data_IF_332722546277
#
_entry.id   IF_332722546277
#
_cell.length_a   1.000
_cell.length_b   1.000
_cell.length_c   1.000
_cell.angle_alpha   90.00
_cell.angle_beta   90.00
_cell.angle_gamma   90.00
#
_symmetry.space_group_name_H-M   'P 1'
#
loop_
_entity.id
_entity.type
_entity.pdbx_description
1 polymer ?
#
# COMPACT_ATOMS: atom_id res chain seq x y z
N UNK A 1 -29.12 23.18 63.27
CA UNK A 1 -29.16 22.00 62.65
C UNK A 1 -28.11 22.48 61.03
N UNK A 2 -27.00 22.42 61.08
CA UNK A 2 -25.90 22.72 59.68
C UNK A 2 -26.37 21.65 59.14
N UNK A 3 -26.61 21.70 57.50
CA UNK A 3 -26.57 20.62 56.62
C UNK A 3 -25.15 20.54 56.17
N UNK A 4 -24.67 19.67 55.78
CA UNK A 4 -23.42 19.27 55.54
C UNK A 4 -23.45 18.97 53.86
N UNK A 5 -23.33 19.84 53.00
CA UNK A 5 -23.43 19.61 51.65
C UNK A 5 -22.04 18.68 51.30
N UNK A 6 -21.93 17.68 51.00
CA UNK A 6 -21.04 16.49 50.47
C UNK A 6 -20.74 16.97 48.87
N UNK A 7 -19.69 18.25 48.37
CA UNK A 7 -19.50 17.72 46.92
C UNK A 7 -18.78 16.94 46.73
N UNK A 8 -19.29 15.27 46.21
CA UNK A 8 -18.82 14.41 45.19
C UNK A 8 -18.24 14.81 43.86
N UNK A 9 -17.05 15.14 43.53
CA UNK A 9 -16.25 15.44 42.48
C UNK A 9 -16.26 13.94 41.65
N UNK A 10 -17.36 14.22 40.92
CA UNK A 10 -17.40 13.21 39.58
C UNK A 10 -15.70 13.35 38.95
N UNK A 11 -14.91 12.79 38.58
CA UNK A 11 -13.88 12.78 37.78
C UNK A 11 -13.97 11.77 36.71
N UNK A 12 -14.57 12.50 35.62
CA UNK A 12 -14.80 12.30 34.28
C UNK A 12 -13.44 11.63 33.42
N UNK A 13 -12.76 10.69 33.64
CA UNK A 13 -11.78 10.13 33.26
C UNK A 13 -12.33 10.22 31.14
N UNK A 14 -12.11 11.11 30.32
CA UNK A 14 -12.71 11.17 29.08
C UNK A 14 -11.15 10.03 28.48
N UNK A 15 -11.76 8.81 28.57
CA UNK A 15 -10.79 7.95 27.86
C UNK A 15 -10.70 8.77 26.22
N UNK A 16 -9.62 9.22 25.87
CA UNK A 16 -9.88 10.29 24.49
C UNK A 16 -9.39 9.02 23.67
N UNK A 17 -10.13 8.00 23.01
CA UNK A 17 -10.05 7.10 21.64
C UNK A 17 -9.05 8.16 21.01
N UNK A 18 -8.11 7.94 19.71
CA UNK A 18 -7.57 8.55 19.06
C UNK A 18 -8.42 7.65 18.13
N UNK A 19 -8.98 8.75 17.24
CA UNK A 19 -9.94 8.20 16.20
C UNK A 19 -9.14 8.36 14.75
N UNK A 20 -9.77 6.48 14.36
CA UNK A 20 -8.51 6.64 13.23
C UNK A 20 -8.82 7.46 11.97
N UNK A 21 -8.00 7.85 11.62
CA UNK A 21 -7.88 9.08 10.23
C UNK A 21 -8.08 7.75 8.81
N UNK A 22 -8.79 8.55 8.20
CA UNK A 22 -9.46 8.22 6.61
C UNK A 22 -8.40 8.16 5.82
N UNK A 23 -7.72 9.59 5.96
CA UNK A 23 -6.55 10.35 4.79
C UNK A 23 -5.18 11.26 5.44
N UNK A 24 -4.84 10.42 5.40
CA UNK A 24 -3.14 10.91 6.36
C UNK A 24 -2.05 10.38 5.12
N UNK A 25 -1.75 11.97 4.74
CA UNK A 25 -0.80 11.92 4.01
C UNK A 25 0.55 11.56 4.40
N UNK A 26 1.40 10.84 3.43
CA UNK A 26 3.25 10.31 4.01
C UNK A 26 3.86 10.43 2.87
N UNK A 27 4.88 10.52 3.11
CA UNK A 27 6.69 10.99 2.14
C UNK A 27 7.17 9.93 2.41
N UNK A 28 8.04 9.28 2.02
CA UNK A 28 8.80 8.42 2.03
C UNK A 28 10.39 8.83 1.56
N UNK A 29 11.32 9.47 1.61
CA UNK A 29 12.14 10.63 1.21
C UNK A 29 11.92 11.30 -0.23
N UNK A 30 12.76 10.94 -1.57
CA UNK A 30 12.27 11.11 -2.77
C UNK A 30 11.86 9.99 -3.79
N UNK A 31 11.61 8.54 -3.08
CA UNK A 31 11.65 7.39 -3.39
C UNK A 31 9.78 7.21 -3.63
N UNK A 32 9.02 7.60 -3.00
CA UNK A 32 7.50 7.62 -2.99
C UNK A 32 6.70 8.13 -2.33
N UNK A 33 5.48 8.44 -2.11
CA UNK A 33 4.30 9.07 -1.68
C UNK A 33 3.25 8.69 -2.11
N UNK A 34 2.48 9.48 -1.00
CA UNK A 34 0.55 8.81 -1.29
C UNK A 34 -0.03 9.20 0.10
N UNK A 35 -1.61 8.71 -0.09
CA UNK A 35 -2.57 8.79 0.94
C UNK A 35 -2.52 7.60 1.56
N UNK A 36 -2.77 7.32 3.19
CA UNK A 36 -3.03 5.87 3.76
C UNK A 36 -4.36 5.94 4.29
N UNK A 37 -5.08 5.02 4.26
CA UNK A 37 -6.30 4.78 5.46
C UNK A 37 -5.79 4.14 6.82
N UNK A 38 -6.10 4.76 7.85
CA UNK A 38 -5.89 4.27 9.43
C UNK A 38 -6.83 3.08 9.07
N UNK A 39 -8.67 3.74 8.91
CA UNK A 39 -9.59 3.39 8.92
C UNK A 39 -9.88 1.64 8.01
N UNK A 40 -8.96 1.82 6.78
CA UNK A 40 -8.97 0.73 5.62
C UNK A 40 -7.59 0.16 6.34
N UNK A 41 -6.60 0.50 6.77
CA UNK A 41 -5.42 -0.17 7.44
C UNK A 41 -4.94 -0.26 5.86
N UNK A 42 -5.20 0.83 4.98
CA UNK A 42 -4.69 0.54 3.44
C UNK A 42 -4.58 2.02 3.06
N UNK A 43 -3.37 1.57 2.21
CA UNK A 43 -2.97 2.82 1.09
C UNK A 43 -3.98 3.34 0.64
N UNK A 44 -4.44 4.17 -0.40
CA UNK A 44 -5.57 4.74 -0.97
C UNK A 44 -4.56 5.19 -2.16
N UNK A 45 -3.37 5.57 -2.41
CA UNK A 45 -2.87 5.64 -3.63
C UNK A 45 -1.42 5.41 -3.12
N UNK A 46 -0.63 5.46 -4.47
CA UNK A 46 0.85 5.54 -3.70
C UNK A 46 1.26 6.35 -4.95
N UNK A 47 2.41 7.12 -5.47
CA UNK A 47 2.95 6.79 -6.80
C UNK A 47 4.56 7.46 -6.67
N UNK A 48 5.63 7.01 -7.23
CA UNK A 48 6.86 6.53 -7.65
C UNK A 48 7.01 6.84 -8.92
N UNK A 49 8.80 7.15 -9.18
CA UNK A 49 9.37 6.97 -10.00
C UNK A 49 10.27 5.81 -10.19
N UNK A 50 10.44 5.38 -11.47
CA UNK A 50 11.37 3.89 -11.21
C UNK A 50 12.63 4.32 -11.32
N UNK A 51 13.97 4.41 -9.74
CA UNK A 51 14.93 4.71 -9.69
C UNK A 51 16.15 4.18 -9.81
N UNK A 52 16.01 2.38 -10.03
CA UNK A 52 17.48 1.49 -10.49
C UNK A 52 16.73 0.54 -11.29
N UNK A 53 16.47 0.74 -12.30
CA UNK A 53 15.82 -0.30 -13.30
C UNK A 53 16.64 -1.95 -13.33
N UNK A 54 17.98 -1.44 -12.92
CA UNK A 54 19.20 -2.59 -12.81
C UNK A 54 19.59 -3.05 -11.70
N UNK A 55 19.09 -2.91 -10.38
CA UNK A 55 19.30 -2.65 -9.44
C UNK A 55 19.48 -4.07 -9.13
N UNK A 56 20.39 -4.10 -7.93
CA UNK A 56 21.01 -5.92 -7.12
C UNK A 56 20.70 -6.05 -6.08
N UNK A 57 20.41 -4.94 -5.36
CA UNK A 57 20.27 -5.34 -3.86
C UNK A 57 19.49 -6.34 -3.84
N UNK A 58 20.11 -6.76 -2.33
CA UNK A 58 18.94 -8.38 -2.08
C UNK A 58 18.22 -7.79 -1.29
N UNK A 59 16.81 -8.44 -1.19
CA UNK A 59 16.05 -8.35 -0.04
C UNK A 59 15.94 -9.53 0.92
N UNK A 60 16.77 -9.91 1.08
CA UNK A 60 17.13 -11.23 1.78
C UNK A 60 16.95 -10.75 3.26
N UNK A 61 16.02 -11.86 3.70
CA UNK A 61 16.09 -11.18 5.24
C UNK A 61 15.15 -9.71 5.83
N UNK A 62 14.49 -9.40 4.92
CA UNK A 62 13.88 -7.93 5.20
C UNK A 62 12.72 -8.56 5.39
N UNK A 63 11.80 -7.56 6.03
CA UNK A 63 10.47 -8.04 6.47
C UNK A 63 9.85 -6.24 6.80
N UNK A 64 8.64 -6.40 6.23
CA UNK A 64 7.76 -5.51 6.68
C UNK A 64 7.59 -4.53 7.84
N UNK A 65 8.04 -3.63 7.89
CA UNK A 65 7.35 -2.57 9.14
C UNK A 65 6.57 -1.31 9.17
N UNK A 66 5.99 -1.48 10.25
CA UNK A 66 4.70 -0.61 10.89
C UNK A 66 5.31 0.75 10.77
N UNK A 67 4.32 1.95 10.56
CA UNK A 67 4.91 3.08 10.88
C UNK A 67 4.60 3.23 12.06
N UNK A 68 5.13 4.50 13.00
CA UNK A 68 5.15 4.75 14.33
C UNK A 68 4.08 5.70 14.67
N UNK A 69 3.37 6.93 13.33
CA UNK A 69 2.77 7.80 13.46
C UNK A 69 1.45 7.51 12.85
N UNK A 70 1.41 6.86 11.89
CA UNK A 70 0.20 6.38 11.08
C UNK A 70 0.35 4.81 11.79
N UNK A 71 -1.35 4.34 11.85
CA UNK A 71 -1.85 3.30 12.18
C UNK A 71 -1.83 2.55 10.95
N UNK A 72 -1.38 1.75 10.59
CA UNK A 72 -1.15 0.88 10.02
C UNK A 72 -1.55 -0.65 9.58
N UNK A 73 -2.11 -1.55 8.93
CA UNK A 73 -1.57 -2.76 8.32
C UNK A 73 -0.85 -3.65 8.86
N UNK A 74 -0.49 -4.86 10.04
CA UNK A 74 0.60 -5.42 10.37
C UNK A 74 0.74 -7.25 9.95
N UNK A 75 1.18 -7.63 10.30
CA UNK A 75 1.81 -9.44 9.91
C UNK A 75 0.51 -10.00 10.04
N UNK A 76 -0.42 -9.60 11.21
CA UNK A 76 -1.46 -10.78 11.20
C UNK A 76 -2.46 -10.49 10.79
N UNK A 77 -2.70 -9.58 9.40
CA UNK A 77 -3.69 -9.36 8.06
C UNK A 77 -3.05 -10.07 7.20
N UNK A 78 -2.00 -10.86 7.45
CA UNK A 78 -1.31 -11.64 6.21
C UNK A 78 -1.30 -12.93 6.97
N UNK A 79 -2.15 -13.50 7.55
CA UNK A 79 -1.75 -15.06 7.97
C UNK A 79 -2.94 -15.61 8.18
N UNK A 80 -2.95 -17.09 7.24
CA UNK A 80 -3.66 -18.00 7.29
C UNK A 80 -4.79 -17.63 5.83
N UNK A 81 -4.25 -16.73 5.08
CA UNK A 81 -5.29 -16.16 4.09
C UNK A 81 -4.29 -16.26 2.46
N UNK A 82 -5.26 -15.71 1.58
CA UNK A 82 -4.43 -15.98 0.18
C UNK A 82 -3.74 -14.36 -0.26
N UNK A 83 -3.77 -13.60 0.85
CA UNK A 83 -3.14 -12.04 0.29
C UNK A 83 -2.10 -12.14 0.84
N UNK A 84 -0.57 -11.94 -0.30
CA UNK A 84 0.08 -11.25 -0.14
C UNK A 84 0.07 -9.56 0.23
N UNK A 85 1.69 -9.41 1.24
CA UNK A 85 2.13 -7.92 1.26
C UNK A 85 2.31 -7.63 0.04
N UNK A 86 1.57 -6.89 -0.57
CA UNK A 86 1.54 -6.15 -1.98
C UNK A 86 2.23 -4.82 -2.28
N UNK A 87 3.59 -4.91 -2.63
CA UNK A 87 4.44 -3.15 -3.02
C UNK A 87 3.37 -3.19 -3.75
N UNK A 88 3.22 -1.56 -3.57
CA UNK A 88 2.42 -0.48 -4.87
C UNK A 88 4.19 0.11 -5.19
N UNK A 89 4.70 0.75 -4.39
CA UNK A 89 6.41 1.23 -5.21
C UNK A 89 6.94 -0.63 -5.02
N UNK A 90 7.39 -0.86 -6.10
CA UNK A 90 7.48 -2.53 -6.20
C UNK A 90 9.42 -2.19 -5.78
N UNK A 91 10.23 -3.56 -4.37
CA UNK A 91 10.92 -3.22 -4.15
C UNK A 91 12.17 -3.29 -5.39
N UNK A 92 11.84 -3.70 -6.18
CA UNK A 92 12.84 -3.69 -7.24
C UNK A 92 13.21 -2.80 -8.62
N UNK A 93 12.07 -1.51 -8.31
CA UNK A 93 12.35 -0.73 -8.60
C UNK A 93 13.25 0.33 -7.87
N UNK A 94 13.76 -0.20 -6.59
CA UNK A 94 14.24 0.85 -5.71
C UNK A 94 15.69 0.17 -5.44
N UNK A 95 16.06 -0.86 -5.79
CA UNK A 95 17.17 -1.78 -5.93
C UNK A 95 18.90 -1.41 -5.60
N UNK A 96 18.94 0.22 -5.75
CA UNK A 96 20.27 0.37 -6.10
C UNK A 96 21.08 0.13 -5.08
N UNK A 97 20.65 0.14 -3.71
CA UNK A 97 21.48 -0.32 -2.36
C UNK A 97 20.37 -0.86 -1.57
N UNK A 98 20.87 -1.43 -0.48
CA UNK A 98 19.64 -2.28 0.88
C UNK A 98 19.14 -1.01 1.53
N UNK A 99 19.95 -0.39 2.10
CA UNK A 99 19.44 1.11 2.28
C UNK A 99 17.96 1.95 1.50
N UNK A 100 17.95 2.02 0.45
CA UNK A 100 16.83 2.47 -0.37
C UNK A 100 16.15 1.36 -0.46
N UNK A 101 16.02 -0.01 -0.97
CA UNK A 101 15.58 -1.23 -1.06
C UNK A 101 14.94 -1.36 0.49
N UNK A 102 15.16 -1.36 1.82
CA UNK A 102 14.55 -1.52 2.64
C UNK A 102 13.37 -0.71 3.04
N UNK A 103 13.75 0.80 2.69
CA UNK A 103 12.23 1.69 2.71
C UNK A 103 10.86 1.26 2.12
N UNK A 104 11.35 0.44 0.92
CA UNK A 104 10.06 -0.10 0.15
C UNK A 104 9.38 -1.01 1.34
N UNK A 105 9.81 -1.53 2.09
CA UNK A 105 9.17 -2.58 2.82
C UNK A 105 8.67 -1.79 4.31
N UNK A 106 7.36 -0.99 4.16
CA UNK A 106 6.72 -0.07 4.93
C UNK A 106 5.46 -0.46 4.43
N UNK A 107 4.96 -0.78 5.60
CA UNK A 107 3.22 -1.25 5.31
C UNK A 107 2.34 0.03 4.77
N UNK A 108 2.74 1.45 4.89
CA UNK A 108 2.41 2.73 3.80
C UNK A 108 2.33 2.36 2.53
N UNK A 109 3.21 0.97 1.90
CA UNK A 109 3.99 0.77 0.66
C UNK A 109 2.68 -0.66 0.57
N UNK A 110 2.70 -1.41 1.32
CA UNK A 110 2.24 -2.55 1.46
C UNK A 110 0.20 -2.80 0.82
N UNK A 111 -0.22 -3.45 0.38
CA UNK A 111 -1.59 -3.25 0.44
C UNK A 111 -2.02 -5.13 0.24
N UNK A 112 -2.82 -5.16 0.72
CA UNK A 112 -3.57 -6.74 1.24
C UNK A 112 -4.08 -7.27 -0.69
N UNK A 113 -2.99 -7.35 -1.55
CA UNK A 113 -3.54 -8.27 -2.80
C UNK A 113 -3.08 -9.66 -3.10
N UNK A 114 -4.52 -10.39 -3.48
CA UNK A 114 -4.09 -11.76 -3.82
C UNK A 114 -3.00 -11.99 -4.50
N UNK A 115 -2.55 -13.03 -4.00
CA UNK A 115 -1.16 -14.00 -4.05
C UNK A 115 -0.96 -14.17 -5.76
N UNK A 116 -2.06 -14.78 -6.51
CA UNK A 116 -2.19 -14.53 -8.15
C UNK A 116 -1.71 -13.46 -8.66
N UNK A 117 -2.52 -12.48 -8.76
CA UNK A 117 -2.60 -11.02 -9.11
C UNK A 117 -1.04 -11.00 -8.40
N UNK A 118 -0.19 -10.94 -7.54
CA UNK A 118 0.77 -10.17 -7.02
C UNK A 118 1.95 -10.80 -7.69
N UNK A 119 1.85 -11.98 -7.72
CA UNK A 119 3.02 -13.17 -7.96
C UNK A 119 2.88 -13.17 -9.64
N UNK A 120 1.49 -12.63 -10.26
CA UNK A 120 1.56 -13.24 -11.77
C UNK A 120 1.42 -11.95 -12.51
N UNK A 121 0.53 -11.38 -13.22
CA UNK A 121 0.12 -10.19 -13.97
C UNK A 121 0.71 -9.00 -13.43
N UNK A 122 0.96 -8.47 -12.00
CA UNK A 122 1.40 -7.19 -11.33
C UNK A 122 3.14 -7.40 -11.71
N UNK A 123 3.48 -8.25 -10.77
CA UNK A 123 4.85 -8.84 -11.09
C UNK A 123 5.25 -8.62 -12.77
N UNK A 124 4.66 -8.78 -13.79
CA UNK A 124 5.16 -8.77 -14.85
C UNK A 124 5.32 -7.18 -15.56
N UNK A 125 3.45 -6.98 -15.38
CA UNK A 125 3.66 -5.26 -15.41
C UNK A 125 4.77 -4.16 -14.74
N UNK A 126 5.49 -4.94 -13.36
CA UNK A 126 6.73 -4.23 -13.19
C UNK A 126 7.79 -4.75 -13.19
N UNK A 127 7.98 -5.41 -14.32
CA UNK A 127 9.39 -5.91 -14.87
C UNK A 127 8.87 -4.62 -16.00
N UNK A 128 8.10 -4.78 -17.02
CA UNK A 128 7.70 -4.05 -17.52
C UNK A 128 8.20 -2.61 -18.02
N UNK A 129 7.67 -1.97 -16.46
CA UNK A 129 7.74 -0.52 -15.71
C UNK A 129 9.55 -0.56 -16.17
N UNK A 130 10.13 -1.65 -15.22
CA UNK A 130 11.71 -1.28 -15.55
C UNK A 130 12.28 -1.36 -16.80
N UNK A 131 11.88 -1.94 -17.73
CA UNK A 131 12.12 -2.38 -18.79
C UNK A 131 12.27 -0.78 -19.62
N UNK A 132 11.07 -0.06 -19.40
CA UNK A 132 11.31 1.23 -19.94
C UNK A 132 11.70 2.06 -19.55
N UNK A 133 12.55 2.15 -17.89
CA UNK A 133 13.37 2.66 -17.26
C UNK A 133 14.42 3.12 -17.72
N UNK A 134 15.26 1.74 -18.57
CA UNK A 134 16.27 2.07 -19.23
C UNK A 134 16.01 3.03 -19.92
N UNK A 135 15.22 3.64 -20.70
CA UNK A 135 14.92 4.38 -21.78
C UNK A 135 14.71 5.67 -21.76
N UNK A 136 13.60 5.93 -20.52
CA UNK A 136 12.20 7.11 -20.34
C UNK A 136 12.40 7.60 -18.58
N UNK A 137 12.27 8.79 -17.88
CA UNK A 137 11.96 8.62 -16.70
C UNK A 137 9.95 7.83 -16.82
N UNK A 138 10.33 6.77 -15.68
CA UNK A 138 9.06 6.35 -16.02
C UNK A 138 8.41 6.69 -14.13
N UNK A 139 6.89 7.09 -14.45
CA UNK A 139 6.21 7.82 -13.02
C UNK A 139 5.19 7.14 -13.59
N UNK A 140 4.98 6.48 -12.13
CA UNK A 140 3.72 4.91 -11.75
C UNK A 140 2.84 5.75 -10.41
N UNK A 141 1.94 5.70 -10.69
CA UNK A 141 0.25 5.95 -9.84
C UNK A 141 -0.58 4.62 -9.61
N UNK A 142 -0.38 4.18 -8.50
CA UNK A 142 -1.37 3.41 -8.13
C UNK A 142 -2.39 3.68 -7.28
N UNK A 143 -3.79 3.92 -7.53
CA UNK A 143 -4.90 3.74 -6.72
C UNK A 143 -5.44 2.71 -6.09
N UNK A 144 -5.64 2.49 -4.72
CA UNK A 144 -6.63 0.96 -3.89
C UNK A 144 -7.53 1.38 -4.41
N UNK A 145 -8.45 0.71 -4.65
CA UNK A 145 -10.15 0.93 -5.02
C UNK A 145 -11.04 0.01 -3.73
N UNK A 146 -11.81 0.57 -3.54
CA UNK A 146 -12.14 -0.12 -2.13
C UNK A 146 -13.83 0.27 -2.67
N UNK A 147 -14.91 -0.50 -3.73
CA UNK A 147 -15.43 -0.98 -4.97
C UNK A 147 -16.51 -1.75 -4.35
N UNK A 148 -17.56 -1.28 -4.13
CA UNK A 148 -18.97 -2.47 -3.51
C UNK A 148 -18.77 -3.43 -2.33
N UNK A 149 -19.53 -4.49 -1.46
CA UNK A 149 -19.32 -4.94 -0.83
C UNK A 149 -17.62 -5.32 -0.19
N UNK A 150 -17.06 -4.33 0.47
CA UNK A 150 -16.13 -4.83 1.23
C UNK A 150 -15.37 -5.87 2.37
N UNK A 151 -14.72 -6.51 2.19
CA UNK A 151 -14.00 -7.78 2.96
C UNK A 151 -13.13 -7.07 4.22
N UNK A 152 -13.92 -7.39 5.32
CA UNK A 152 -12.73 -6.63 6.52
C UNK A 152 -12.53 -8.11 7.62
N UNK A 153 -10.93 -7.86 7.50
CA UNK A 153 -9.96 -9.25 7.76
C UNK A 153 -10.49 -9.13 9.28
N UNK A 154 -10.78 -10.01 9.95
CA UNK A 154 -10.79 -10.32 11.32
C UNK A 154 -9.55 -9.16 12.75
N UNK A 155 -8.92 -9.12 11.68
CA UNK A 155 -7.09 -8.20 12.16
C UNK A 155 -7.53 -6.86 12.12
N UNK A 156 -8.25 -6.32 11.44
CA UNK A 156 -8.80 -4.87 10.94
C UNK A 156 -8.70 -4.62 9.59
N UNK A 157 -7.95 -5.26 9.04
CA UNK A 157 -7.51 -4.70 7.55
C UNK A 157 -8.37 -5.04 6.65
N UNK A 158 -9.00 -3.66 5.78
CA UNK A 158 -9.91 -3.79 4.47
C UNK A 158 -9.23 -4.52 3.49
N UNK A 159 -10.04 -5.27 2.47
CA UNK A 159 -9.21 -6.10 1.50
C UNK A 159 -9.46 -5.12 0.22
N UNK A 160 -8.91 -4.41 -0.49
CA UNK A 160 -9.55 -3.82 -1.40
C UNK A 160 -10.01 -4.28 -2.98
N UNK A 161 -10.96 -3.17 -3.16
CA UNK A 161 -11.84 -4.55 -4.70
C UNK A 161 -10.77 -4.65 -5.40
N UNK A 162 -9.80 -4.20 -5.95
CA UNK A 162 -8.92 -3.97 -7.21
C UNK A 162 -7.80 -2.71 -6.87
N UNK A 163 -7.22 -2.18 -8.19
CA UNK A 163 -6.67 -1.58 -8.49
C UNK A 163 -6.12 -0.90 -9.73
N UNK A 164 -5.89 0.39 -9.60
CA UNK A 164 -5.86 1.77 -10.86
C UNK A 164 -4.40 1.78 -11.00
N UNK A 165 -3.45 1.28 -12.05
CA UNK A 165 -1.89 1.18 -12.17
C UNK A 165 -1.82 2.57 -13.53
N UNK A 166 -1.70 3.88 -13.59
CA UNK A 166 -1.28 4.42 -14.21
C UNK A 166 0.27 4.68 -14.76
N UNK A 167 0.73 4.62 -15.58
CA UNK A 167 2.46 4.32 -15.81
C UNK A 167 2.35 5.53 -17.27
N UNK A 168 3.03 6.62 -16.52
CA UNK A 168 3.40 7.27 -17.62
C UNK A 168 5.23 7.63 -17.54
N UNK A 169 5.31 7.56 -19.31
CA UNK A 169 6.91 7.87 -19.99
C UNK A 169 6.77 8.38 -21.21
N UNK A 170 7.85 9.43 -21.75
CA UNK A 170 7.80 9.77 -23.06
C UNK A 170 6.63 10.35 -23.27
N UNK A 171 6.03 10.94 -22.37
CA UNK A 171 4.66 11.69 -23.04
C UNK A 171 3.28 11.47 -23.10
N UNK A 172 3.72 9.72 -23.25
CA UNK A 172 2.33 8.89 -23.24
C UNK A 172 1.94 8.23 -21.41
N UNK A 173 0.32 8.26 -21.60
CA UNK A 173 -0.22 7.58 -20.36
C UNK A 173 -0.54 6.45 -20.90
N UNK A 174 -0.20 5.13 -19.94
CA UNK A 174 -1.30 3.79 -20.46
C UNK A 174 -1.81 3.66 -18.51
N UNK A 175 -2.93 3.11 -18.87
CA UNK A 175 -3.64 2.81 -17.96
C UNK A 175 -4.14 1.49 -17.58
N UNK A 176 -4.18 0.48 -16.41
CA UNK A 176 -4.21 -0.74 -16.07
C UNK A 176 -5.46 -1.01 -15.10
N UNK A 177 -6.65 -1.53 -15.12
CA UNK A 177 -7.66 -1.54 -13.87
C UNK A 177 -7.25 -3.35 -13.45
N UNK A 178 -6.85 -4.17 -12.33
CA UNK A 178 -6.53 -4.97 -12.13
C UNK A 178 -7.83 -5.58 -10.79
N UNK A 179 -8.88 -6.14 -11.11
CA UNK A 179 -9.49 -6.91 -9.94
C UNK A 179 -8.63 -7.59 -9.31
N UNK A 180 -8.79 -7.37 -7.78
CA UNK A 180 -7.62 -8.22 -6.80
C UNK A 180 -8.85 -9.11 -6.20
N UNK A 181 -8.54 -10.20 -7.17
CA UNK A 181 -9.33 -11.73 -7.14
C UNK A 181 -8.25 -12.41 -7.84
N UNK A 182 -8.63 -13.74 -7.50
CA UNK A 182 -8.11 -15.16 -7.71
C UNK A 182 -8.17 -15.22 -9.53
N UNK A 183 -8.71 -14.11 -10.25
CA UNK A 183 -8.79 -14.81 -11.44
C UNK A 183 -7.58 -14.61 -12.74
N UNK A 184 -7.30 -15.72 -13.24
CA UNK A 184 -5.90 -15.89 -13.92
C UNK A 184 -6.51 -15.17 -15.35
N UNK A 185 -6.03 -14.36 -15.76
CA UNK A 185 -6.00 -13.50 -17.44
C UNK A 185 -4.17 -13.79 -17.74
N UNK A 186 -4.33 -14.31 -18.63
CA UNK A 186 -3.09 -15.41 -18.93
C UNK A 186 -1.66 -13.66 -19.35
N UNK A 187 -2.63 -12.67 -19.74
CA UNK A 187 -1.54 -11.65 -20.01
C UNK A 187 -1.68 -9.96 -19.51
N UNK A 188 -0.96 -9.66 -18.91
CA UNK A 188 -1.32 -8.24 -18.01
C UNK A 188 -1.67 -7.35 -19.03
N UNK A 189 -1.28 -7.54 -20.44
CA UNK A 189 -2.03 -6.55 -21.26
C UNK A 189 -3.70 -5.88 -21.08
N UNK A 190 -4.18 -7.26 -21.04
CA UNK A 190 -5.78 -7.25 -21.35
C UNK A 190 -6.20 -7.01 -19.94
N UNK A 191 -5.39 -5.78 -19.20
CA UNK A 191 -6.09 -5.57 -18.17
C UNK A 191 -6.12 -4.03 -18.34
N UNK A 192 -5.44 -3.38 -19.70
CA UNK A 192 -5.27 -2.05 -19.82
C UNK A 192 -6.71 -1.35 -20.25
N UNK A 193 -7.35 -0.12 -20.17
CA UNK A 193 -7.93 0.68 -20.09
C UNK A 193 -7.76 1.42 -21.62
N UNK A 194 -8.88 1.70 -22.27
CA UNK A 194 -9.01 2.46 -22.97
C UNK A 194 -8.89 4.00 -22.88
#
# INVERSE_FOLDING_TARGET
MRVKLSLTLILLIQVVFAQKRHRVEFQVDDLYKGIYSEVYEQPLYVEYTVKCPNGQASRSGMDFYTDKDIHTSDNLDYVDNVWDKGHLAPAASFSCDVKTLKKTFSYLNSALQHQNLNRGQWSQLESFERDLANFFEVKVRIEVLFEGKLTVLPSGATVPSGFVKTIEFDGRKVIFKFPNNGTHISNWIEYRTN
#
